data_IF_723074326443
#
_entry.id   IF_723074326443
#
_cell.length_a   1.000
_cell.length_b   1.000
_cell.length_c   1.000
_cell.angle_alpha   90.00
_cell.angle_beta   90.00
_cell.angle_gamma   90.00
#
_symmetry.space_group_name_H-M   'P 1'
#
loop_
_entity.id
_entity.type
_entity.pdbx_description
1 polymer ?
#
# COMPACT_ATOMS: atom_id res chain seq x y z
N UNK A 1 5.34 -17.68 24.10
CA UNK A 1 4.79 -15.90 23.27
C UNK A 1 4.93 -16.60 22.26
N UNK A 2 3.66 -16.10 21.34
CA UNK A 2 3.77 -16.38 19.97
C UNK A 2 5.01 -15.30 19.03
N UNK A 3 5.72 -15.61 17.91
CA UNK A 3 6.94 -14.55 17.82
C UNK A 3 6.00 -13.44 16.67
N UNK A 4 7.35 -12.64 16.74
CA UNK A 4 6.58 -11.51 16.09
C UNK A 4 6.61 -11.65 14.60
N UNK A 5 5.68 -10.71 13.86
CA UNK A 5 5.16 -10.64 12.60
C UNK A 5 5.31 -9.42 11.75
N UNK A 6 6.28 -9.03 10.82
CA UNK A 6 6.40 -7.52 10.30
C UNK A 6 5.11 -7.69 9.44
N UNK A 7 4.74 -7.09 8.50
CA UNK A 7 3.98 -6.62 7.63
C UNK A 7 4.98 -5.72 7.12
N UNK A 8 5.51 -5.50 6.11
CA UNK A 8 5.89 -4.81 4.59
C UNK A 8 5.22 -3.95 3.95
N UNK A 9 5.30 -3.15 4.89
CA UNK A 9 4.12 -2.09 3.73
C UNK A 9 5.08 -1.14 2.36
N UNK A 10 4.46 -0.98 1.21
CA UNK A 10 4.77 -0.49 -0.01
C UNK A 10 3.79 0.75 -0.44
N UNK A 11 2.95 0.42 -1.02
CA UNK A 11 1.84 1.13 -1.98
C UNK A 11 0.62 0.23 -1.65
N UNK A 12 0.33 0.62 -0.44
CA UNK A 12 -0.86 -0.51 0.55
C UNK A 12 -0.81 0.00 1.59
N UNK A 13 -1.00 1.56 1.69
CA UNK A 13 -0.69 2.23 3.31
C UNK A 13 -2.48 2.69 3.60
N UNK A 14 -2.97 1.49 4.03
CA UNK A 14 -4.20 1.08 4.57
C UNK A 14 -4.31 0.12 5.89
N UNK A 15 -5.35 0.48 6.41
CA UNK A 15 -5.61 -0.80 7.62
C UNK A 15 -6.77 -1.72 7.19
N UNK A 16 -7.61 -1.16 6.28
CA UNK A 16 -8.92 -2.09 5.81
C UNK A 16 -8.65 -2.66 4.75
N UNK A 17 -9.17 -3.95 4.51
CA UNK A 17 -8.78 -4.29 2.77
C UNK A 17 -7.54 -4.87 2.94
N UNK A 18 -7.01 -4.98 3.83
CA UNK A 18 -5.13 -5.53 3.71
C UNK A 18 -4.79 -7.08 4.90
N UNK A 19 -4.98 -8.11 3.58
CA UNK A 19 -4.64 -9.29 4.10
C UNK A 19 -3.07 -9.63 4.61
N UNK A 20 -2.23 -8.95 4.24
CA UNK A 20 -0.99 -9.16 5.31
C UNK A 20 -1.40 -9.01 6.63
N UNK A 21 -1.66 -7.55 6.73
CA UNK A 21 -2.08 -7.36 7.85
C UNK A 21 -2.93 -7.95 9.10
N UNK A 22 -3.82 -8.62 8.30
CA UNK A 22 -5.09 -9.50 8.75
C UNK A 22 -4.06 -10.80 9.39
N UNK A 23 -3.60 -11.81 8.25
CA UNK A 23 -2.79 -12.65 8.36
C UNK A 23 -1.59 -12.10 9.90
N UNK A 24 -1.13 -11.56 9.69
CA UNK A 24 -0.17 -10.96 11.19
C UNK A 24 -0.49 -10.57 11.86
N UNK A 25 -1.87 -10.29 12.01
CA UNK A 25 -2.65 -9.86 13.77
C UNK A 25 -3.03 -11.20 13.97
N UNK A 26 -3.20 -12.33 12.86
CA UNK A 26 -3.81 -13.41 13.70
C UNK A 26 -2.81 -14.44 14.15
N UNK A 27 -1.79 -14.33 13.43
CA UNK A 27 -0.23 -15.58 13.78
C UNK A 27 0.34 -14.82 15.04
N UNK A 28 0.39 -13.53 15.47
CA UNK A 28 1.07 -12.72 16.39
C UNK A 28 1.52 -11.13 16.57
N UNK A 29 1.93 -10.86 17.42
CA UNK A 29 2.36 -9.18 17.72
C UNK A 29 3.28 -8.55 16.01
N UNK A 30 2.22 -7.51 16.27
CA UNK A 30 2.52 -7.49 14.36
C UNK A 30 3.76 -5.71 14.88
N UNK A 31 4.46 -6.22 13.75
CA UNK A 31 5.70 -4.98 13.79
C UNK A 31 5.28 -4.36 12.35
N UNK A 32 4.34 -3.22 11.88
CA UNK A 32 4.65 -2.70 10.82
C UNK A 32 5.68 -1.85 10.29
N UNK A 33 6.47 -2.27 8.65
CA UNK A 33 7.20 -1.51 8.41
C UNK A 33 7.11 -1.10 7.47
N UNK A 34 7.88 0.24 7.22
CA UNK A 34 7.94 0.71 5.70
C UNK A 34 9.53 1.40 5.27
N UNK A 35 9.96 0.40 4.73
CA UNK A 35 11.43 0.39 4.01
C UNK A 35 10.88 1.88 2.83
N UNK A 36 11.90 3.23 3.08
CA UNK A 36 12.37 3.83 1.77
C UNK A 36 13.23 3.82 1.21
N UNK A 37 13.02 2.55 0.24
CA UNK A 37 14.38 2.41 -0.77
C UNK A 37 14.07 3.00 -2.19
N UNK A 38 14.81 4.17 -2.45
CA UNK A 38 14.63 5.13 -3.44
C UNK A 38 15.37 4.54 -4.65
N UNK A 39 15.92 3.66 -4.96
CA UNK A 39 17.40 3.23 -5.27
C UNK A 39 16.86 2.34 -6.51
N UNK A 40 16.35 1.40 -5.66
CA UNK A 40 15.84 0.14 -6.34
C UNK A 40 14.83 0.63 -7.95
N UNK A 41 13.88 1.58 -7.66
CA UNK A 41 12.97 1.74 -8.97
C UNK A 41 13.31 2.44 -10.12
N UNK A 42 14.92 3.25 -9.89
CA UNK A 42 16.02 3.41 -10.95
C UNK A 42 15.18 4.94 -11.51
N UNK A 43 15.12 4.95 -12.75
CA UNK A 43 14.35 5.61 -13.37
C UNK A 43 12.54 5.77 -12.95
N UNK A 44 12.44 5.10 -12.26
CA UNK A 44 10.72 4.84 -11.62
C UNK A 44 10.60 5.44 -10.10
N UNK A 45 12.14 6.15 -9.71
CA UNK A 45 11.60 6.43 -8.29
C UNK A 45 11.41 7.64 -7.82
N UNK A 46 10.25 7.85 -6.94
CA UNK A 46 9.65 8.76 -6.72
C UNK A 46 9.95 10.38 -6.81
N UNK A 47 9.12 10.81 -7.53
CA UNK A 47 9.24 12.20 -7.78
C UNK A 47 9.06 13.03 -6.65
N UNK A 48 8.92 14.72 -6.88
CA UNK A 48 8.41 15.30 -5.97
C UNK A 48 7.16 15.38 -5.31
N UNK A 49 6.29 15.18 -5.91
CA UNK A 49 4.54 15.20 -5.45
C UNK A 49 4.23 14.05 -5.19
N UNK A 50 4.85 12.52 -5.77
CA UNK A 50 4.62 11.42 -4.95
C UNK A 50 5.51 11.19 -3.23
N UNK A 51 6.49 12.09 -3.22
CA UNK A 51 7.73 12.46 -1.96
C UNK A 51 6.25 13.21 -0.75
N UNK A 52 5.42 14.21 -1.33
CA UNK A 52 4.55 14.93 -0.65
C UNK A 52 3.57 14.11 -0.51
N UNK A 53 3.06 13.30 -1.24
CA UNK A 53 2.27 12.62 -0.72
C UNK A 53 2.42 11.40 0.15
N UNK A 54 3.48 10.45 -0.43
CA UNK A 54 3.92 9.55 0.78
C UNK A 54 4.48 9.65 2.25
N UNK A 55 4.55 11.05 2.10
CA UNK A 55 4.90 11.96 3.57
C UNK A 55 3.48 11.93 4.54
N UNK A 56 2.60 12.40 3.88
CA UNK A 56 1.36 12.40 4.37
C UNK A 56 0.55 11.41 4.56
N UNK A 57 0.94 10.28 3.56
CA UNK A 57 0.38 8.93 4.00
C UNK A 57 0.86 8.39 4.73
N UNK A 58 1.88 7.92 5.17
CA UNK A 58 2.63 7.79 6.57
C UNK A 58 2.30 8.35 8.02
N UNK A 59 1.93 9.85 7.79
CA UNK A 59 1.63 10.48 8.73
C UNK A 59 -0.15 10.11 9.27
N UNK A 60 -1.34 9.96 8.37
CA UNK A 60 -1.94 9.67 8.50
C UNK A 60 -2.24 7.99 9.02
N UNK A 61 -0.97 7.08 8.23
CA UNK A 61 -1.35 5.66 8.75
C UNK A 61 -0.66 5.24 10.09
N UNK A 62 0.43 6.16 10.31
CA UNK A 62 1.14 6.39 11.96
C UNK A 62 -0.10 6.60 12.83
N UNK A 63 -1.05 7.74 12.49
CA UNK A 63 -1.64 7.70 13.68
C UNK A 63 -2.77 6.73 13.93
N UNK A 64 -3.35 6.25 12.60
CA UNK A 64 -3.85 5.25 12.77
C UNK A 64 -3.46 3.70 13.29
N UNK A 65 -2.17 3.59 13.43
CA UNK A 65 -1.48 2.46 14.47
C UNK A 65 -1.08 3.13 15.74
N UNK A 66 -1.15 4.28 16.16
CA UNK A 66 -1.05 4.78 17.47
C UNK A 66 -2.64 4.35 18.17
N UNK A 67 -3.46 4.85 17.75
CA UNK A 67 -4.70 4.93 18.05
C UNK A 67 -4.85 3.87 18.48
N UNK A 68 -4.35 2.40 17.94
CA UNK A 68 -4.32 1.53 18.44
C UNK A 68 -3.24 0.98 19.28
N UNK A 69 -2.41 1.71 19.44
CA UNK A 69 -1.53 1.53 20.86
C UNK A 69 -0.25 0.50 20.25
N UNK A 70 -0.20 0.85 18.48
CA UNK A 70 0.87 0.54 17.65
C UNK A 70 1.45 2.26 17.28
N UNK A 71 3.08 1.32 16.26
CA UNK A 71 3.42 1.99 15.49
C UNK A 71 3.87 1.91 13.90
N UNK A 72 4.39 2.51 12.98
CA UNK A 72 5.09 2.12 12.27
C UNK A 72 6.82 2.25 12.17
N UNK A 73 7.25 1.47 11.97
CA UNK A 73 8.71 1.04 11.95
C UNK A 73 9.25 2.10 10.49
N UNK A 74 9.87 2.84 10.73
CA UNK A 74 10.30 3.44 9.65
C UNK A 74 11.56 3.02 9.41
N UNK A 75 12.28 3.29 8.30
CA UNK A 75 13.41 2.38 7.71
C UNK A 75 14.06 3.15 6.38
N UNK A 76 14.78 3.81 6.27
CA UNK A 76 15.85 3.51 4.84
C UNK A 76 16.96 2.82 4.59
N UNK A 77 17.15 2.38 3.24
CA UNK A 77 17.94 1.78 2.39
C UNK A 77 17.75 0.79 1.49
N UNK A 78 18.24 -0.61 1.23
CA UNK A 78 17.58 -1.34 0.19
C UNK A 78 17.10 -2.50 0.98
N UNK A 79 15.66 -2.63 0.41
CA UNK A 79 14.68 -2.97 1.37
C UNK A 79 14.72 -4.48 1.47
N UNK A 80 15.40 -5.82 0.68
CA UNK A 80 15.79 -6.78 1.30
C UNK A 80 16.76 -7.04 2.64
N UNK A 81 17.72 -6.56 2.48
CA UNK A 81 18.55 -6.22 3.61
C UNK A 81 18.07 -5.84 4.49
N UNK A 82 17.39 -4.50 4.51
CA UNK A 82 16.59 -3.87 5.93
C UNK A 82 15.53 -4.93 6.50
N UNK A 83 14.96 -4.93 5.65
CA UNK A 83 13.96 -6.74 6.69
C UNK A 83 14.69 -7.92 7.11
N UNK A 84 15.62 -8.22 6.23
CA UNK A 84 16.14 -9.60 6.45
C UNK A 84 16.84 -9.24 8.45
N UNK A 85 17.45 -8.08 8.05
CA UNK A 85 18.15 -7.63 9.29
C UNK A 85 16.87 -7.45 10.58
N UNK A 86 16.06 -6.72 9.99
CA UNK A 86 14.80 -6.69 11.25
C UNK A 86 14.37 -7.77 11.46
N UNK A 87 14.23 -8.50 10.43
CA UNK A 87 13.54 -10.01 10.98
C UNK A 87 14.33 -10.93 11.89
N UNK A 88 15.83 -10.97 11.76
CA UNK A 88 16.94 -11.38 12.78
C UNK A 88 17.29 -10.48 14.25
N UNK A 89 17.17 -9.36 14.21
CA UNK A 89 16.54 -8.30 15.46
C UNK A 89 15.51 -8.89 16.12
N UNK A 90 14.47 -9.21 15.15
CA UNK A 90 13.04 -9.24 16.43
C UNK A 90 12.69 -10.43 16.99
N UNK A 91 13.60 -11.25 15.78
CA UNK A 91 13.25 -13.15 15.73
C UNK A 91 11.70 -12.86 15.20
N UNK A 92 11.11 -12.31 14.18
CA UNK A 92 9.87 -12.24 13.34
C UNK A 92 9.79 -14.08 12.66
N UNK A 93 8.94 -14.62 12.66
CA UNK A 93 8.98 -16.02 12.02
C UNK A 93 8.28 -15.71 10.31
N UNK A 94 7.39 -14.38 10.48
CA UNK A 94 6.95 -14.22 8.73
C UNK A 94 7.33 -12.66 8.48
N UNK A 95 7.55 -12.16 7.13
CA UNK A 95 6.92 -11.26 7.02
C UNK A 95 5.88 -11.25 5.86
N UNK A 96 4.73 -10.46 5.89
CA UNK A 96 3.87 -10.68 5.38
C UNK A 96 3.79 -9.35 4.46
N UNK A 97 3.00 -9.48 3.34
CA UNK A 97 3.66 -8.05 2.30
C UNK A 97 2.30 -7.88 1.44
N UNK A 98 1.56 -7.61 1.11
CA UNK A 98 0.95 -7.41 -0.40
C UNK A 98 1.63 -7.49 -1.46
N UNK A 99 1.25 -8.20 -2.13
CA UNK A 99 2.15 -8.88 -3.36
C UNK A 99 1.98 -7.49 -4.96
N UNK A 100 3.37 -7.00 -5.28
CA UNK A 100 3.35 -6.13 -6.01
C UNK A 100 4.11 -6.84 -7.53
N UNK A 101 3.86 -6.20 -8.51
CA UNK A 101 4.23 -6.68 -9.72
C UNK A 101 5.18 -5.71 -10.95
N UNK A 102 5.47 -5.11 -10.66
CA UNK A 102 6.55 -4.04 -10.67
C UNK A 102 8.16 -4.86 -10.95
N UNK A 103 8.66 -4.95 -11.93
CA UNK A 103 10.15 -5.71 -11.94
C UNK A 103 10.64 -5.30 -10.59
N UNK A 104 11.18 -4.37 -10.18
CA UNK A 104 12.47 -3.76 -9.00
C UNK A 104 11.16 -4.44 -7.73
N UNK A 105 10.01 -4.99 -7.55
CA UNK A 105 9.64 -5.18 -6.74
C UNK A 105 9.51 -6.86 -6.44
N UNK A 106 9.23 -7.52 -7.27
CA UNK A 106 9.47 -8.90 -7.46
C UNK A 106 11.23 -9.38 -7.39
N UNK A 107 11.89 -8.36 -7.68
CA UNK A 107 13.39 -8.67 -7.67
C UNK A 107 13.71 -8.77 -6.39
N UNK A 108 12.89 -7.32 -5.29
CA UNK A 108 13.16 -7.39 -4.21
C UNK A 108 12.37 -8.41 -3.26
N UNK A 109 11.60 -8.81 -3.92
CA UNK A 109 10.78 -10.24 -3.08
C UNK A 109 11.79 -11.62 -2.99
N UNK A 110 12.33 -11.92 -4.23
CA UNK A 110 12.96 -12.88 -4.38
C UNK A 110 14.27 -13.17 -3.53
N UNK A 111 15.20 -11.47 -3.85
CA UNK A 111 16.31 -11.22 -2.99
C UNK A 111 16.12 -11.60 -1.09
N UNK A 112 15.14 -11.00 -1.01
CA UNK A 112 14.62 -11.05 0.45
C UNK A 112 14.46 -12.22 0.87
N UNK A 113 13.82 -13.65 0.03
CA UNK A 113 13.72 -14.84 0.49
C UNK A 113 14.76 -15.65 0.16
N UNK A 114 15.67 -14.99 -0.50
CA UNK A 114 17.24 -15.77 -0.44
C UNK A 114 18.12 -15.24 0.92
N UNK A 115 17.63 -14.01 1.46
CA UNK A 115 18.23 -13.18 2.12
C UNK A 115 17.95 -13.76 3.97
N UNK A 116 17.05 -14.36 3.88
CA UNK A 116 16.16 -14.80 4.92
C UNK A 116 16.64 -15.89 5.43
N UNK A 117 16.65 -16.20 6.99
CA UNK A 117 17.70 -17.22 7.56
C UNK A 117 16.34 -18.35 7.98
N UNK A 118 17.23 -19.70 8.23
CA UNK A 118 16.17 -20.38 8.62
C UNK A 118 15.10 -20.40 9.73
N UNK A 119 13.85 -20.58 9.48
CA UNK A 119 12.78 -20.31 10.05
C UNK A 119 12.41 -18.69 10.24
N UNK A 120 12.55 -17.99 9.20
CA UNK A 120 11.39 -16.77 8.62
C UNK A 120 11.24 -17.05 7.22
N UNK A 121 9.61 -16.43 7.10
CA UNK A 121 9.46 -16.57 5.44
C UNK A 121 8.92 -15.29 5.13
N UNK A 122 8.55 -15.31 4.04
CA UNK A 122 8.17 -14.22 3.24
C UNK A 122 6.99 -15.07 2.57
N UNK A 123 5.79 -14.20 2.85
CA UNK A 123 4.44 -14.43 2.89
C UNK A 123 4.07 -13.16 2.13
N UNK A 124 3.19 -13.31 1.01
CA UNK A 124 2.63 -12.70 -0.15
C UNK A 124 1.09 -12.81 -0.62
N UNK A 125 0.33 -11.49 -0.54
CA UNK A 125 -0.83 -11.67 -0.54
C UNK A 125 -1.53 -10.78 -1.98
N UNK A 126 -2.73 -11.18 -2.38
CA UNK A 126 -3.15 -10.65 -3.62
C UNK A 126 -4.24 -9.57 -2.54
N UNK A 127 -4.35 -8.78 -3.34
CA UNK A 127 -5.73 -7.76 -2.60
C UNK A 127 -4.99 -6.10 -3.47
N UNK A 128 -4.36 -5.43 -3.76
CA UNK A 128 -3.70 -4.56 -4.63
C UNK A 128 -4.40 -3.94 -5.99
N UNK A 129 -5.02 -4.88 -6.70
CA UNK A 129 -5.23 -5.13 -7.77
C UNK A 129 -7.04 -6.05 -7.70
N UNK A 130 -7.97 -5.44 -8.18
CA UNK A 130 -9.28 -6.25 -8.34
C UNK A 130 -9.06 -7.66 -9.11
N UNK A 131 -8.28 -7.76 -10.21
CA UNK A 131 -7.60 -8.99 -10.48
C UNK A 131 -6.29 -9.63 -10.53
N UNK A 132 -5.63 -10.42 -9.74
CA UNK A 132 -4.59 -10.78 -9.99
C UNK A 132 -3.60 -10.46 -11.35
N UNK A 133 -2.56 -9.68 -11.90
CA UNK A 133 -2.06 -9.14 -12.85
C UNK A 133 -1.79 -10.78 -13.65
N UNK A 134 -2.39 -11.42 -15.15
CA UNK A 134 -1.90 -12.43 -15.45
C UNK A 134 -2.51 -13.63 -15.38
N UNK A 135 -4.18 -13.63 -14.25
CA UNK A 135 -5.36 -14.25 -14.03
C UNK A 135 -6.81 -14.15 -15.22
N UNK A 136 -6.31 -12.98 -16.22
CA UNK A 136 -7.48 -13.19 -17.12
C UNK A 136 -6.79 -12.88 -18.53
N UNK A 137 -7.00 -14.21 -18.92
CA UNK A 137 -6.55 -14.68 -20.18
C UNK A 137 -7.57 -15.11 -20.97
N UNK A 138 -7.07 -15.28 -22.48
CA UNK A 138 -7.65 -16.07 -23.49
C UNK A 138 -7.86 -17.59 -23.50
N UNK A 139 -9.13 -18.21 -24.16
CA UNK A 139 -8.68 -19.25 -24.20
C UNK A 139 -7.43 -20.25 -24.50
N UNK A 140 -6.62 -19.44 -25.15
CA UNK A 140 -5.42 -20.22 -25.42
C UNK A 140 -4.41 -19.93 -24.08
N UNK A 141 -5.08 -19.15 -23.30
CA UNK A 141 -3.97 -18.82 -21.98
C UNK A 141 -3.45 -18.17 -21.85
N UNK A 142 -2.76 -16.73 -23.33
CA UNK A 142 -2.57 -15.82 -23.63
C UNK A 142 -3.43 -14.85 -23.58
N UNK A 143 -2.58 -13.39 -22.71
CA UNK A 143 -2.80 -12.23 -22.37
C UNK A 143 -3.74 -11.56 -23.47
N UNK A 144 -4.74 -10.93 -22.68
CA UNK A 144 -5.80 -10.02 -23.96
C UNK A 144 -4.82 -8.99 -24.52
N UNK A 145 -4.67 -8.75 -25.78
CA UNK A 145 -4.25 -7.61 -26.39
C UNK A 145 -4.93 -6.87 -26.93
N UNK A 146 -6.27 -6.90 -26.94
CA UNK A 146 -7.13 -6.11 -27.19
C UNK A 146 -8.29 -5.63 -25.95
N UNK A 147 -8.62 -4.29 -25.56
CA UNK A 147 -9.47 -3.77 -24.73
C UNK A 147 -10.87 -4.40 -24.48
N UNK A 148 -11.71 -4.22 -25.70
CA UNK A 148 -13.41 -5.18 -25.15
C UNK A 148 -12.86 -5.89 -24.74
N UNK A 149 -12.42 -7.58 -25.61
CA UNK A 149 -12.84 -8.53 -25.36
C UNK A 149 -12.07 -8.91 -23.62
N UNK A 150 -11.06 -8.00 -23.77
CA UNK A 150 -10.39 -8.35 -21.74
C UNK A 150 -11.73 -7.45 -21.01
N UNK A 151 -12.25 -6.20 -21.17
CA UNK A 151 -12.78 -5.66 -20.26
C UNK A 151 -14.37 -7.00 -20.16
N UNK A 152 -14.68 -7.66 -21.01
CA UNK A 152 -15.74 -8.39 -20.94
C UNK A 152 -15.46 -9.55 -20.19
N UNK A 153 -14.54 -10.13 -20.39
CA UNK A 153 -13.33 -11.06 -19.69
C UNK A 153 -13.30 -10.82 -18.39
N UNK A 154 -13.54 -9.86 -18.10
CA UNK A 154 -13.05 -9.14 -16.67
C UNK A 154 -13.97 -8.69 -15.84
N UNK A 155 -15.39 -8.34 -16.45
CA UNK A 155 -16.54 -7.76 -16.01
C UNK A 155 -17.34 -9.37 -15.59
N UNK A 156 -17.30 -10.80 -16.79
CA UNK A 156 -17.62 -12.02 -15.53
C UNK A 156 -17.47 -12.28 -14.73
N UNK A 157 -15.88 -11.59 -14.04
CA UNK A 157 -15.83 -11.99 -12.70
C UNK A 157 -16.04 -10.97 -11.51
N UNK A 158 -16.80 -10.13 -12.04
CA UNK A 158 -17.72 -9.56 -11.25
C UNK A 158 -18.51 -9.66 -10.56
N UNK A 159 -18.96 -9.22 -9.21
CA UNK A 159 -18.62 -8.81 -8.43
C UNK A 159 -16.73 -9.17 -7.48
N UNK A 160 -15.70 -8.59 -7.38
CA UNK A 160 -14.89 -8.45 -7.01
C UNK A 160 -15.30 -9.48 -5.46
N UNK A 161 -13.99 -10.26 -5.03
CA UNK A 161 -14.18 -10.78 -3.46
C UNK A 161 -14.72 -9.57 -2.66
N UNK A 162 -15.49 -9.29 -1.40
CA UNK A 162 -15.69 -8.59 -0.01
C UNK A 162 -14.71 -8.05 0.46
N UNK A 163 -14.61 -7.13 0.18
CA UNK A 163 -13.34 -6.30 1.58
C UNK A 163 -12.68 -6.74 2.83
N UNK A 164 -11.89 -7.54 3.10
CA UNK A 164 -11.96 -7.56 4.50
C UNK A 164 -12.03 -6.42 5.42
N UNK A 165 -12.50 -6.65 6.86
CA UNK A 165 -12.32 -5.44 7.47
C UNK A 165 -11.01 -5.20 8.23
N UNK A 166 -10.82 -4.17 8.67
CA UNK A 166 -9.31 -3.82 9.47
C UNK A 166 -9.48 -4.98 10.72
N UNK A 167 -8.35 -5.69 11.30
CA UNK A 167 -8.06 -6.45 12.10
C UNK A 167 -8.76 -5.51 13.36
N UNK A 168 -9.67 -6.31 14.01
CA UNK A 168 -10.09 -6.21 15.43
C UNK A 168 -9.46 -5.76 16.68
N UNK A 169 -8.07 -6.42 16.48
CA UNK A 169 -7.23 -5.82 17.56
C UNK A 169 -5.50 -6.24 16.97
N UNK A 170 -4.65 -5.22 17.26
CA UNK A 170 -3.25 -5.21 16.65
C UNK A 170 -2.79 -5.44 17.92
N UNK A 171 -1.96 -6.63 18.21
CA UNK A 171 -1.20 -6.59 19.36
C UNK A 171 0.43 -6.30 19.19
N UNK A 172 1.04 -5.44 19.74
CA UNK A 172 2.28 -4.93 20.03
C UNK A 172 3.39 -5.66 20.49
N UNK A 173 4.58 -5.83 19.86
CA UNK A 173 5.44 -6.67 20.07
C UNK A 173 5.92 -6.22 21.46
N UNK A 174 6.86 -7.53 22.32
CA UNK A 174 7.24 -6.20 23.70
C UNK A 174 8.38 -5.53 23.89
N UNK A 175 9.22 -5.75 22.79
CA UNK A 175 10.07 -4.04 22.41
C UNK A 175 10.32 -4.09 20.99
N UNK A 176 10.01 -2.93 20.83
CA UNK A 176 10.12 -1.85 19.23
C UNK A 176 11.32 -1.97 18.82
N UNK A 177 11.57 -2.46 17.74
CA UNK A 177 13.20 -2.00 16.96
C UNK A 177 13.14 -0.42 17.04
N UNK A 178 14.55 -0.13 16.74
CA UNK A 178 14.64 1.51 16.51
C UNK A 178 13.98 1.76 15.23
N UNK A 179 12.99 3.31 15.01
CA UNK A 179 13.06 4.11 13.46
C UNK A 179 13.52 5.16 13.41
N UNK A 180 13.41 4.94 12.03
CA UNK A 180 13.80 6.57 11.50
C UNK A 180 12.81 7.67 11.97
N UNK A 181 12.89 8.66 12.02
CA UNK A 181 11.88 9.89 11.91
C UNK A 181 11.68 10.41 10.95
N UNK A 182 10.65 10.45 10.21
CA UNK A 182 9.68 11.04 8.90
C UNK A 182 10.39 11.51 8.55
N UNK A 183 10.59 13.27 9.22
CA UNK A 183 10.84 14.21 9.11
C UNK A 183 12.60 14.17 8.73
N UNK A 184 13.36 13.01 8.65
CA UNK A 184 14.30 13.30 8.55
C UNK A 184 14.87 12.83 7.06
N UNK A 185 13.99 12.42 6.49
CA UNK A 185 13.72 11.85 5.01
C UNK A 185 13.32 12.95 3.90
N UNK A 186 13.78 14.15 4.35
CA UNK A 186 13.13 15.35 3.44
C UNK A 186 12.37 14.90 2.48
N UNK A 187 11.46 14.31 2.46
CA UNK A 187 10.27 14.53 1.76
C UNK A 187 9.39 15.62 0.96
N UNK A 188 9.41 16.39 1.87
CA UNK A 188 8.70 17.81 1.84
C UNK A 188 10.02 18.63 0.92
N UNK A 189 9.14 19.67 0.26
CA UNK A 189 9.99 20.79 -0.50
C UNK A 189 10.20 21.73 0.55
N UNK A 190 11.03 22.60 0.89
CA UNK A 190 11.47 23.60 1.94
C UNK A 190 11.77 25.10 1.19
N UNK A 191 12.49 24.90 0.37
CA UNK A 191 13.10 26.07 -0.55
C UNK A 191 13.20 25.98 -2.29
N UNK A 192 12.26 26.30 -2.63
CA UNK A 192 10.97 26.53 -2.67
C UNK A 192 10.01 25.76 -1.76
N UNK A 193 9.17 25.81 -1.26
CA UNK A 193 7.52 25.15 -0.92
C UNK A 193 6.78 25.39 -2.21
N UNK A 194 7.10 24.80 -3.08
CA UNK A 194 5.98 24.64 -4.30
C UNK A 194 4.72 23.62 -3.76
N UNK A 195 5.02 23.03 -2.49
CA UNK A 195 3.65 22.02 -2.42
C UNK A 195 2.49 22.46 -1.98
N UNK A 196 2.54 24.37 -1.52
CA UNK A 196 1.42 23.99 -1.10
C UNK A 196 -0.03 23.88 -1.53
N UNK A 197 -0.18 24.36 -2.93
CA UNK A 197 -1.42 23.83 -3.56
C UNK A 197 -1.78 22.19 -3.68
N UNK A 198 -0.89 21.63 -3.30
CA UNK A 198 -1.04 20.42 -3.11
C UNK A 198 -1.48 19.71 -1.53
N UNK A 199 -1.15 20.58 -0.86
CA UNK A 199 -1.61 20.41 0.84
C UNK A 199 -3.47 20.92 0.75
N UNK A 200 -3.21 21.78 0.16
CA UNK A 200 -4.63 23.05 0.20
C UNK A 200 -5.49 22.16 -0.03
N UNK A 201 -5.12 21.31 -1.26
CA UNK A 201 -6.42 20.71 -2.53
C UNK A 201 -6.76 19.10 -1.91
N UNK A 202 -5.45 18.50 -1.47
CA UNK A 202 -6.21 16.89 -0.99
C UNK A 202 -5.88 16.66 0.19
N UNK A 203 -6.62 16.19 0.99
CA UNK A 203 -6.75 15.47 1.98
C UNK A 203 -5.57 13.81 2.00
N UNK A 204 -5.32 13.25 2.85
CA UNK A 204 -4.04 12.13 2.57
C UNK A 204 -4.67 11.00 3.71
N UNK A 205 -4.66 9.66 3.13
CA UNK A 205 -4.81 8.70 4.09
C UNK A 205 -5.71 8.24 3.93
N UNK A 206 -6.54 6.99 4.22
CA UNK A 206 -7.01 6.02 4.31
C UNK A 206 -8.54 6.83 4.35
N UNK A 207 -8.49 7.72 5.50
CA UNK A 207 -10.23 8.37 5.77
C UNK A 207 -10.60 8.94 4.99
N UNK A 208 -9.52 9.82 4.39
CA UNK A 208 -9.97 11.08 3.13
C UNK A 208 -10.32 10.12 1.66
N UNK A 209 -9.62 8.93 1.62
CA UNK A 209 -9.81 8.43 0.59
C UNK A 209 -11.24 7.62 0.62
N UNK A 210 -12.12 7.39 1.85
CA UNK A 210 -13.10 6.61 2.17
C UNK A 210 -14.20 7.95 1.91
N UNK A 211 -14.04 8.92 2.84
CA UNK A 211 -14.95 10.67 2.51
C UNK A 211 -14.98 10.52 0.90
N UNK A 212 -13.98 10.56 0.28
CA UNK A 212 -13.43 10.86 -1.25
C UNK A 212 -14.88 9.84 -1.87
N UNK A 213 -14.63 8.48 -1.88
CA UNK A 213 -15.51 7.82 -2.06
C UNK A 213 -17.24 7.86 -1.71
N UNK A 214 -17.31 8.19 -1.13
CA UNK A 214 -18.26 8.54 -0.13
C UNK A 214 -19.31 9.72 -0.95
N UNK A 215 -18.24 10.79 -1.27
CA UNK A 215 -18.80 11.88 -1.81
C UNK A 215 -19.03 11.51 -3.33
N UNK A 216 -18.10 10.37 -3.95
CA UNK A 216 -18.40 10.38 -5.40
C UNK A 216 -19.68 9.57 -5.26
N UNK A 217 -20.07 8.40 -4.39
CA UNK A 217 -21.20 7.76 -4.66
C UNK A 217 -22.36 8.60 -4.77
N UNK A 218 -22.05 10.02 -4.54
CA UNK A 218 -23.72 10.92 -4.12
C UNK A 218 -23.83 11.58 -6.18
N UNK A 219 -22.50 11.90 -6.40
CA UNK A 219 -22.43 12.34 -7.65
C UNK A 219 -22.04 11.89 -9.03
N UNK A 220 -21.62 10.53 -8.84
CA UNK A 220 -21.50 9.33 -10.20
C UNK A 220 -22.71 9.94 -11.09
N UNK A 221 -23.91 9.70 -10.85
CA UNK A 221 -24.94 10.07 -11.71
C UNK A 221 -24.54 11.00 -12.77
N UNK A 222 -24.02 12.18 -12.60
CA UNK A 222 -24.15 12.81 -13.44
C UNK A 222 -22.14 12.73 -14.05
N UNK A 223 -21.50 11.73 -14.05
CA UNK A 223 -20.27 11.66 -14.69
C UNK A 223 -20.25 11.31 -16.22
N UNK A 224 -21.21 11.05 -16.60
CA UNK A 224 -21.11 10.97 -18.41
C UNK A 224 -21.54 12.40 -18.92
N UNK A 225 -22.34 13.30 -18.18
CA UNK A 225 -22.16 15.15 -18.79
C UNK A 225 -21.15 15.42 -18.50
N UNK A 226 -20.49 15.69 -16.94
CA UNK A 226 -19.46 16.66 -16.63
C UNK A 226 -18.22 16.36 -16.56
N UNK A 227 -17.97 14.87 -16.71
CA UNK A 227 -16.42 14.84 -16.88
C UNK A 227 -15.34 14.93 -17.74
N UNK A 228 -16.23 15.92 -18.82
CA UNK A 228 -14.94 16.30 -19.85
C UNK A 228 -14.84 17.89 -19.65
N UNK A 229 -15.88 18.48 -18.51
CA UNK A 229 -16.03 19.65 -17.88
C UNK A 229 -14.94 20.07 -17.09
N UNK A 230 -14.08 20.60 -17.85
CA UNK A 230 -12.91 21.03 -16.33
C UNK A 230 -12.99 21.96 -15.23
N UNK A 231 -14.12 22.92 -15.35
CA UNK A 231 -15.05 23.17 -14.32
C UNK A 231 -15.92 22.27 -13.11
N UNK A 232 -16.19 21.56 -13.49
CA UNK A 232 -16.87 20.52 -12.93
C UNK A 232 -16.15 19.66 -11.85
N UNK A 233 -16.49 19.33 -10.54
CA UNK A 233 -16.03 18.57 -9.78
C UNK A 233 -16.63 17.40 -9.69
N UNK A 234 -16.98 16.59 -10.43
CA UNK A 234 -17.73 15.19 -10.87
C UNK A 234 -16.69 14.03 -11.18
N UNK A 235 -15.80 14.25 -10.96
CA UNK A 235 -14.87 12.69 -10.84
C UNK A 235 -14.35 12.28 -9.84
N UNK A 236 -13.89 10.72 -9.18
CA UNK A 236 -13.97 10.19 -8.28
C UNK A 236 -12.45 10.90 -7.38
N UNK A 237 -11.64 10.89 -8.26
CA UNK A 237 -10.10 11.61 -8.13
C UNK A 237 -9.57 10.94 -6.77
N UNK A 238 -9.94 10.05 -7.33
CA UNK A 238 -9.09 8.36 -6.15
C UNK A 238 -7.89 7.84 -6.74
N UNK A 239 -7.77 8.11 -7.82
CA UNK A 239 -6.08 7.90 -8.15
C UNK A 239 -4.93 7.95 -7.49
N UNK A 240 -4.82 9.00 -7.13
CA UNK A 240 -3.76 8.79 -5.81
C UNK A 240 -3.86 8.42 -4.42
N UNK A 241 -4.68 8.01 -4.29
CA UNK A 241 -5.41 6.86 -3.12
C UNK A 241 -5.16 5.72 -3.54
N UNK A 242 -5.61 5.49 -4.68
CA UNK A 242 -5.51 4.00 -4.95
C UNK A 242 -3.85 4.02 -5.43
N UNK A 243 -3.51 4.77 -5.86
CA UNK A 243 -1.64 4.49 -6.31
C UNK A 243 -0.86 4.21 -5.03
N UNK A 244 -1.38 4.75 -4.22
CA UNK A 244 -0.83 4.95 -2.90
C UNK A 244 -1.11 3.72 -2.07
N UNK A 245 -2.40 2.98 -2.38
CA UNK A 245 -2.94 2.10 -1.30
C UNK A 245 -3.68 2.38 -0.21
N UNK A 246 -4.01 3.78 0.03
CA UNK A 246 -4.75 4.23 1.24
C UNK A 246 -6.44 3.77 0.87
N UNK A 247 -6.72 3.35 -0.39
CA UNK A 247 -7.65 2.42 -0.55
C UNK A 247 -7.81 1.29 -1.65
N UNK A 248 -8.44 0.14 -1.09
CA UNK A 248 -8.04 -0.94 -2.15
C UNK A 248 -8.76 -0.91 -3.80
N UNK A 249 -9.08 -1.31 -4.96
CA UNK A 249 -10.39 -1.48 -6.02
C UNK A 249 -11.28 -2.28 -5.38
N UNK A 250 -10.61 -2.83 -4.51
CA UNK A 250 -12.30 -3.83 -4.23
C UNK A 250 -13.49 -3.09 -3.01
N UNK A 251 -12.43 -1.89 -2.42
CA UNK A 251 -13.41 -1.23 -2.16
C UNK A 251 -14.04 -0.29 -2.69
N UNK A 252 -13.82 -0.08 -4.05
CA UNK A 252 -13.97 1.12 -4.81
C UNK A 252 -15.21 0.29 -5.73
#
# INVERSE_FOLDING_TARGET
MSSPQIVWLRRDLRMADQPALNAAAQAGPVIPVYVFDQDRAGDHAYGGASKVWLHHSLESLGRSYGARNSRIVLRRGDAPQVLAALADETGASCIHAMRHYEPWWKEAEDELKDALGEGTKLCLYDGNYLLPPGSVTTGSGDPYKIYTPFSKAMLERMPPRDPLPEPATIHSPDSWPESDELADWDLLPTKPDWAGGIRDFWDFGEGAAHERLEWWTDVVAEYDEGRNLPSEDITSRLSPHLHWGEISPAQV
#
